data_IF_775732827440
#
_entry.id   IF_775732827440
#
_cell.length_a   1.000
_cell.length_b   1.000
_cell.length_c   1.000
_cell.angle_alpha   90.00
_cell.angle_beta   90.00
_cell.angle_gamma   90.00
#
_symmetry.space_group_name_H-M   'P 1'
#
loop_
_entity.id
_entity.type
_entity.pdbx_description
1 polymer ?
#
# COMPACT_ATOMS: atom_id res chain seq x y z
N UNK A 1 6.29 -1.22 42.25
CA UNK A 1 5.61 -2.06 41.03
C UNK A 1 4.01 -0.86 40.90
N UNK A 2 4.40 0.29 41.50
CA UNK A 2 3.08 1.53 41.21
C UNK A 2 2.85 2.37 39.97
N UNK A 3 4.33 2.15 39.55
CA UNK A 3 4.38 3.83 38.79
C UNK A 3 4.51 3.35 37.31
N UNK A 4 4.43 1.72 36.99
CA UNK A 4 4.09 1.46 35.35
C UNK A 4 2.32 1.45 34.73
N UNK A 5 1.50 1.23 35.98
CA UNK A 5 0.42 0.46 35.65
C UNK A 5 -0.21 2.18 35.97
N UNK A 6 0.23 3.31 36.01
CA UNK A 6 -0.44 4.34 36.30
C UNK A 6 -0.15 5.28 35.01
N UNK A 7 1.12 5.03 34.40
CA UNK A 7 1.32 5.31 33.11
C UNK A 7 0.81 4.93 31.84
N UNK A 8 0.40 3.39 31.96
CA UNK A 8 -0.25 3.27 31.06
C UNK A 8 -1.65 2.97 30.58
N UNK A 9 -2.19 3.50 31.95
CA UNK A 9 -3.71 4.05 32.19
C UNK A 9 -3.75 5.23 31.80
N UNK A 10 -2.72 6.22 32.25
CA UNK A 10 -2.64 7.53 31.61
C UNK A 10 -3.07 7.89 29.76
N UNK A 11 -1.96 6.69 29.31
CA UNK A 11 -1.31 6.95 27.43
C UNK A 11 -2.87 6.32 27.02
N UNK A 12 -3.79 5.20 27.92
CA UNK A 12 -4.60 4.64 27.50
C UNK A 12 -5.64 5.98 27.08
N UNK A 13 -5.92 6.85 28.50
CA UNK A 13 -6.89 7.54 28.69
C UNK A 13 -7.06 8.80 27.54
N UNK A 14 -5.46 8.98 27.46
CA UNK A 14 -4.83 10.28 26.49
C UNK A 14 -5.81 10.04 24.84
N UNK A 15 -5.50 8.78 24.80
CA UNK A 15 -5.47 8.31 23.40
C UNK A 15 -7.00 8.46 23.18
N UNK A 16 -7.65 7.59 23.89
CA UNK A 16 -9.17 7.64 24.12
C UNK A 16 -9.77 8.96 24.18
N UNK A 17 -9.37 9.88 24.48
CA UNK A 17 -9.79 11.53 24.71
C UNK A 17 -9.25 11.93 23.26
N UNK A 18 -8.28 11.83 22.79
CA UNK A 18 -8.10 12.12 21.54
C UNK A 18 -8.68 11.43 20.19
N UNK A 19 -8.82 10.39 20.44
CA UNK A 19 -10.14 9.43 19.50
C UNK A 19 -11.57 10.65 19.27
N UNK A 20 -12.00 10.83 20.44
CA UNK A 20 -12.87 11.46 20.70
C UNK A 20 -13.04 12.72 20.50
N UNK A 21 -12.21 13.31 20.42
CA UNK A 21 -11.89 14.81 20.10
C UNK A 21 -11.77 14.85 18.60
N UNK A 22 -11.09 13.56 17.74
CA UNK A 22 -10.90 13.43 16.49
C UNK A 22 -12.19 13.36 16.14
N UNK A 23 -12.89 12.44 16.38
CA UNK A 23 -14.51 11.92 15.80
C UNK A 23 -15.53 12.89 15.80
N UNK A 24 -15.10 14.12 16.98
CA UNK A 24 -15.96 15.22 17.45
C UNK A 24 -15.78 16.41 16.32
N UNK A 25 -14.37 16.33 16.09
CA UNK A 25 -14.33 17.53 14.83
C UNK A 25 -14.47 17.17 13.74
N UNK A 26 -14.31 15.94 13.43
CA UNK A 26 -14.79 15.17 11.80
C UNK A 26 -16.20 15.33 11.71
N UNK A 27 -17.27 15.43 12.88
CA UNK A 27 -18.78 14.85 13.30
C UNK A 27 -18.75 16.94 12.85
N UNK A 28 -18.32 17.68 13.26
CA UNK A 28 -18.78 19.25 13.46
C UNK A 28 -18.01 19.74 12.16
N UNK A 29 -16.83 19.56 11.33
CA UNK A 29 -16.32 19.95 10.05
C UNK A 29 -17.11 19.06 8.90
N UNK A 30 -17.85 20.01 8.14
CA UNK A 30 -18.53 19.20 7.16
C UNK A 30 -16.78 19.21 6.09
N UNK A 31 -16.26 20.50 6.15
CA UNK A 31 -14.48 20.28 5.29
C UNK A 31 -14.15 19.29 6.02
N UNK A 32 -13.80 18.54 6.96
CA UNK A 32 -13.35 17.28 7.73
C UNK A 32 -14.00 16.07 7.47
N UNK A 33 -15.20 16.35 7.09
CA UNK A 33 -16.19 15.07 6.71
C UNK A 33 -15.47 14.61 4.84
N UNK A 34 -15.25 15.81 3.90
CA UNK A 34 -14.42 15.64 3.21
C UNK A 34 -13.06 14.80 3.56
N UNK A 35 -12.65 15.03 4.47
CA UNK A 35 -11.11 14.35 4.54
C UNK A 35 -11.78 12.86 4.91
N UNK A 36 -11.89 12.33 3.66
CA UNK A 36 -12.11 10.85 3.66
C UNK A 36 -11.44 9.64 4.78
N UNK A 37 -10.22 9.56 5.13
CA UNK A 37 -9.60 8.98 5.64
C UNK A 37 -9.33 9.37 6.98
N UNK A 38 -9.80 10.67 7.84
CA UNK A 38 -9.87 10.80 8.77
C UNK A 38 -9.27 9.83 9.96
N UNK A 39 -10.24 9.46 10.32
CA UNK A 39 -10.30 7.80 11.88
C UNK A 39 -8.87 7.03 11.09
N UNK A 40 -9.29 6.52 10.06
CA UNK A 40 -8.66 5.23 9.72
C UNK A 40 -6.95 5.80 8.80
N UNK A 41 -6.67 7.27 8.48
CA UNK A 41 -5.21 7.33 8.46
C UNK A 41 -4.89 7.94 9.75
N UNK A 42 -5.52 8.38 11.22
CA UNK A 42 -4.99 8.45 12.57
C UNK A 42 -4.69 6.77 13.06
N UNK A 43 -5.36 5.94 12.71
CA UNK A 43 -5.37 4.70 13.60
C UNK A 43 -4.10 4.18 12.59
N UNK A 44 -3.94 4.36 11.05
CA UNK A 44 -2.50 3.78 10.46
C UNK A 44 -1.50 4.96 11.03
N UNK A 45 -1.54 6.07 11.47
CA UNK A 45 -0.04 6.97 11.71
C UNK A 45 -0.15 5.92 13.21
N UNK A 46 -0.80 5.62 13.98
CA UNK A 46 -0.53 5.13 14.72
C UNK A 46 -0.51 3.31 14.96
N UNK A 47 -0.08 2.73 14.10
CA UNK A 47 0.39 1.36 13.57
C UNK A 47 -1.31 0.39 14.47
N UNK A 48 -1.90 1.41 14.29
CA UNK A 48 -3.56 0.25 14.59
C UNK A 48 -4.40 -0.12 13.59
N UNK A 49 -3.81 -0.82 12.82
CA UNK A 49 -3.82 -1.71 11.64
C UNK A 49 -5.35 -2.18 11.59
N UNK A 50 -5.67 -2.70 12.72
CA UNK A 50 -7.25 -3.55 12.86
C UNK A 50 -8.29 -1.89 12.88
N UNK A 51 -7.69 -1.39 13.33
CA UNK A 51 -8.90 -0.25 14.31
C UNK A 51 -9.09 0.36 12.64
N UNK A 52 -7.72 0.71 12.09
CA UNK A 52 -7.59 1.36 10.55
C UNK A 52 -8.48 0.69 9.17
N UNK A 53 -8.41 -1.02 9.67
CA UNK A 53 -9.40 -1.72 8.64
C UNK A 53 -11.06 -1.03 8.87
N UNK A 54 -11.36 -1.02 9.73
CA UNK A 54 -13.04 -1.44 10.80
C UNK A 54 -13.33 0.66 10.47
N UNK A 55 -12.32 1.64 9.99
CA UNK A 55 -12.39 2.78 9.57
C UNK A 55 -12.83 2.53 8.11
N UNK A 56 -12.02 2.12 7.75
CA UNK A 56 -11.81 2.39 6.01
C UNK A 56 -13.19 1.37 5.56
N UNK A 57 -13.38 0.16 6.24
CA UNK A 57 -14.30 -0.43 5.76
C UNK A 57 -15.83 0.13 6.07
N UNK A 58 -16.05 0.87 6.67
CA UNK A 58 -17.45 1.75 6.96
C UNK A 58 -16.72 3.04 5.98
N UNK A 59 -16.04 3.78 5.41
CA UNK A 59 -15.75 5.19 4.81
C UNK A 59 -16.25 4.29 2.89
N UNK A 60 -15.94 2.97 2.66
CA UNK A 60 -15.96 2.22 1.56
C UNK A 60 -17.51 1.81 1.27
N UNK A 61 -18.09 1.68 2.15
CA UNK A 61 -19.80 1.88 1.91
C UNK A 61 -19.97 2.72 2.22
N UNK A 62 -19.71 3.97 2.62
CA UNK A 62 -20.04 5.39 1.79
C UNK A 62 -19.74 5.84 0.93
N UNK A 63 -18.44 5.24 0.19
CA UNK A 63 -17.74 6.10 -0.87
C UNK A 63 -17.03 4.98 -2.06
N UNK A 64 -17.95 3.98 -2.24
CA UNK A 64 -17.60 3.07 -3.06
C UNK A 64 -16.81 3.85 -4.07
N UNK A 65 -16.64 4.34 -4.46
CA UNK A 65 -15.96 5.09 -5.88
C UNK A 65 -14.92 5.70 -5.35
N UNK A 66 -14.09 5.74 -4.47
CA UNK A 66 -12.40 6.53 -4.19
C UNK A 66 -11.69 5.24 -3.96
N UNK A 67 -11.10 5.20 -4.89
CA UNK A 67 -9.52 4.66 -5.00
C UNK A 67 -8.62 4.73 -3.96
N UNK A 68 -8.62 5.82 -3.69
CA UNK A 68 -7.10 6.07 -2.01
C UNK A 68 -8.06 5.31 -0.91
N UNK A 69 -9.14 5.31 -1.19
CA UNK A 69 -9.63 4.73 0.11
C UNK A 69 -9.47 2.50 0.10
N UNK A 70 -9.49 2.33 -0.81
CA UNK A 70 -9.62 0.82 -1.66
C UNK A 70 -7.98 0.61 -1.26
N UNK A 71 -6.83 1.66 -1.63
CA UNK A 71 -5.64 0.86 -1.51
C UNK A 71 -5.09 1.33 0.09
N UNK A 72 -6.04 2.50 0.60
CA UNK A 72 -5.52 2.51 2.70
C UNK A 72 -6.23 1.10 2.87
N UNK A 73 -7.20 0.99 2.81
CA UNK A 73 -7.59 -0.38 2.84
C UNK A 73 -6.94 -1.47 2.87
N UNK A 74 -6.54 -1.99 1.47
CA UNK A 74 -5.32 -2.60 1.27
C UNK A 74 -4.15 -3.11 1.71
N UNK A 75 -3.80 -1.52 2.44
CA UNK A 75 -2.25 -1.60 3.12
C UNK A 75 -2.95 -1.66 4.31
N UNK A 76 -3.68 -1.35 4.97
CA UNK A 76 -4.21 -1.72 6.24
C UNK A 76 -3.93 -3.42 6.83
N UNK A 77 -4.93 -4.10 5.24
CA UNK A 77 -4.64 -5.70 5.29
C UNK A 77 -3.30 -6.56 4.95
N UNK A 78 -2.37 -5.79 4.26
CA UNK A 78 -1.20 -5.92 3.88
C UNK A 78 -0.40 -6.08 5.48
N UNK A 79 -0.38 -4.71 6.37
CA UNK A 79 -0.08 -4.94 7.81
C UNK A 79 -0.35 -5.83 8.78
N UNK A 80 -1.49 -6.21 8.15
CA UNK A 80 -2.27 -6.98 9.46
C UNK A 80 -1.93 -9.13 8.33
N UNK A 81 -1.18 -8.72 7.38
CA UNK A 81 -0.77 -10.19 6.65
C UNK A 81 -1.63 -10.55 6.66
N UNK A 82 -2.79 -10.22 5.83
CA UNK A 82 -4.03 -10.87 5.25
C UNK A 82 -4.33 -10.26 3.83
N UNK A 83 -3.05 -11.26 2.86
CA UNK A 83 -2.22 -10.97 1.94
C UNK A 83 -3.78 -10.97 0.81
N UNK A 84 -4.32 -11.81 1.12
CA UNK A 84 -6.19 -12.26 -0.55
C UNK A 84 -6.54 -10.66 -0.25
N UNK A 85 -7.02 -10.53 0.75
CA UNK A 85 -8.13 -8.85 1.37
C UNK A 85 -7.29 -8.25 1.01
N UNK A 86 -5.73 -7.67 1.09
CA UNK A 86 -5.22 -6.93 0.67
C UNK A 86 -5.21 -6.78 -0.95
N UNK A 87 -4.54 -7.74 -1.48
CA UNK A 87 -4.60 -8.12 -3.16
C UNK A 87 -5.85 -7.58 -3.25
N UNK A 88 -7.37 -7.96 -3.08
CA UNK A 88 -8.68 -7.56 -3.27
C UNK A 88 -8.97 -6.07 -3.43
N UNK A 89 -8.43 -5.57 -2.54
CA UNK A 89 -8.45 -3.93 -2.46
C UNK A 89 -7.52 -3.54 -3.15
N UNK A 90 -6.65 -3.57 -3.31
CA UNK A 90 -5.49 -3.24 -4.12
C UNK A 90 -6.35 -3.03 -5.55
N UNK A 91 -6.62 -4.22 -6.26
CA UNK A 91 -7.32 -4.63 -7.81
C UNK A 91 -8.45 -3.41 -7.08
N UNK A 92 -9.28 -3.64 -6.64
CA UNK A 92 -10.62 -2.55 -6.43
C UNK A 92 -10.09 -1.22 -6.50
N UNK A 93 -8.50 -0.53 -6.09
CA UNK A 93 -8.26 0.48 -6.51
C UNK A 93 -7.85 0.78 -7.49
N UNK A 94 -6.75 0.07 -8.17
CA UNK A 94 -6.14 -0.01 -9.22
C UNK A 94 -7.56 -0.16 -10.46
N UNK A 95 -9.03 -0.73 -10.08
CA UNK A 95 -10.34 -0.27 -11.18
C UNK A 95 -10.55 0.69 -11.60
N UNK A 96 -10.32 1.67 -9.94
CA UNK A 96 -11.16 2.99 -9.99
C UNK A 96 -10.01 4.08 -10.51
N UNK A 97 -8.76 3.75 -10.56
CA UNK A 97 -7.60 4.29 -10.92
C UNK A 97 -6.41 3.67 -11.00
N UNK A 98 -6.32 3.31 -12.54
CA UNK A 98 -5.09 2.67 -12.89
C UNK A 98 -3.78 3.37 -12.62
N UNK A 99 -3.84 4.46 -13.11
CA UNK A 99 -2.35 5.25 -13.25
C UNK A 99 -1.76 5.87 -11.98
N UNK A 100 -1.74 4.60 -11.23
CA UNK A 100 -0.67 4.38 -10.02
C UNK A 100 0.50 3.16 -9.86
N UNK A 101 1.58 3.37 -10.04
CA UNK A 101 2.77 2.48 -10.29
C UNK A 101 3.48 2.12 -8.58
N UNK A 102 2.89 2.72 -8.24
CA UNK A 102 3.41 2.06 -6.55
C UNK A 102 2.10 1.41 -5.69
N UNK A 103 0.84 1.18 -6.23
CA UNK A 103 -0.56 0.82 -6.31
C UNK A 103 -0.19 -1.12 -6.69
N UNK A 104 0.06 -0.91 -8.36
CA UNK A 104 0.72 -2.14 -9.08
C UNK A 104 1.67 -2.66 -8.23
N UNK A 105 2.74 -2.00 -7.27
CA UNK A 105 3.89 -2.89 -7.00
C UNK A 105 3.20 -3.38 -5.81
N UNK A 106 2.50 -2.56 -4.99
CA UNK A 106 2.09 -3.34 -3.67
C UNK A 106 0.92 -4.33 -4.18
N UNK A 107 0.17 -4.62 -4.95
CA UNK A 107 -0.61 -5.46 -5.15
C UNK A 107 0.70 -6.78 -5.56
N UNK A 108 1.90 -6.40 -6.71
CA UNK A 108 2.42 -7.12 -6.71
C UNK A 108 3.32 -8.07 -5.65
N UNK A 109 3.29 -7.28 -4.64
CA UNK A 109 4.01 -7.64 -3.58
C UNK A 109 3.35 -8.61 -2.58
N UNK A 110 1.73 -8.33 -2.27
CA UNK A 110 0.70 -9.04 -1.58
C UNK A 110 0.78 -10.43 -2.21
N UNK A 111 0.56 -10.53 -3.45
CA UNK A 111 0.58 -11.41 -4.74
C UNK A 111 1.70 -12.45 -4.60
N UNK A 112 2.96 -11.91 -4.31
CA UNK A 112 4.04 -12.74 -4.23
C UNK A 112 4.00 -13.49 -2.68
N UNK A 113 3.34 -12.79 -1.59
CA UNK A 113 3.15 -13.28 -0.15
C UNK A 113 1.95 -14.36 -0.16
N UNK A 114 0.86 -14.04 -1.07
CA UNK A 114 0.10 -15.35 -1.48
C UNK A 114 0.55 -16.57 -2.31
N UNK A 115 2.00 -16.71 -3.10
CA UNK A 115 2.37 -17.37 -3.89
C UNK A 115 1.75 -17.55 -4.92
N UNK A 116 1.12 -15.98 -5.36
CA UNK A 116 0.61 -16.07 -6.66
C UNK A 116 1.60 -15.49 -7.46
N UNK A 117 2.46 -16.02 -7.85
CA UNK A 117 4.06 -15.76 -8.54
C UNK A 117 3.50 -15.00 -10.09
N UNK A 118 2.59 -15.67 -10.57
CA UNK A 118 2.34 -15.08 -12.46
C UNK A 118 2.03 -14.10 -11.92
N UNK A 119 0.68 -13.77 -11.15
CA UNK A 119 0.07 -12.58 -10.99
C UNK A 119 0.77 -11.20 -10.34
N UNK A 120 1.38 -11.64 -9.27
CA UNK A 120 2.59 -10.83 -8.95
C UNK A 120 3.81 -10.49 -10.06
N UNK A 121 4.07 -11.33 -10.90
CA UNK A 121 4.98 -11.00 -12.16
C UNK A 121 4.24 -9.72 -12.78
N UNK A 122 3.32 -9.82 -13.30
CA UNK A 122 2.47 -9.29 -14.11
C UNK A 122 2.20 -7.66 -13.28
N UNK A 123 1.91 -7.87 -12.15
CA UNK A 123 1.86 -6.50 -11.37
C UNK A 123 2.85 -5.58 -11.51
N UNK A 124 4.13 -6.18 -11.25
CA UNK A 124 5.45 -5.34 -11.07
C UNK A 124 5.43 -5.00 -12.10
N UNK A 125 5.04 -5.85 -13.72
CA UNK A 125 5.46 -4.89 -14.90
C UNK A 125 4.44 -4.07 -15.23
N UNK A 126 3.09 -3.93 -14.79
CA UNK A 126 2.73 -2.33 -14.97
C UNK A 126 2.85 -1.52 -13.88
N UNK A 127 3.50 -1.69 -12.71
CA UNK A 127 4.84 -0.96 -11.64
C UNK A 127 5.76 0.02 -12.66
N UNK A 128 6.64 -1.28 -13.41
CA UNK A 128 7.03 -0.81 -14.39
C UNK A 128 7.62 -0.21 -15.63
N UNK A 129 6.12 -0.31 -16.20
CA UNK A 129 6.11 0.96 -17.48
C UNK A 129 5.64 2.35 -16.76
N UNK A 130 6.13 2.78 -15.67
CA UNK A 130 5.81 4.05 -15.73
C UNK A 130 7.61 4.43 -15.55
N UNK A 131 8.21 5.33 -15.82
CA UNK A 131 9.03 6.33 -15.77
C UNK A 131 9.08 6.66 -14.06
N UNK A 132 9.79 6.05 -13.80
CA UNK A 132 10.34 6.12 -12.00
C UNK A 132 11.71 5.65 -11.71
N UNK A 133 12.00 6.44 -11.07
CA UNK A 133 13.71 5.54 -10.52
C UNK A 133 13.85 4.64 -9.96
N UNK A 134 12.55 3.80 -9.72
CA UNK A 134 12.35 2.50 -9.10
C UNK A 134 12.42 1.38 -10.12
N UNK A 135 12.13 1.62 -11.68
CA UNK A 135 11.82 0.73 -12.91
C UNK A 135 12.86 -0.17 -12.60
N UNK A 136 14.22 -0.31 -12.82
CA UNK A 136 14.71 -1.67 -12.37
C UNK A 136 14.46 -2.50 -11.53
N UNK A 137 14.41 -1.63 -10.09
CA UNK A 137 14.16 -2.66 -8.91
C UNK A 137 12.07 -3.86 -9.00
N UNK A 138 11.41 -2.61 -10.03
CA UNK A 138 10.27 -3.53 -10.23
C UNK A 138 10.42 -4.14 -11.63
N UNK A 139 11.02 -4.33 -12.31
CA UNK A 139 11.64 -5.16 -13.94
C UNK A 139 12.23 -6.65 -12.92
N UNK A 140 13.07 -6.40 -11.60
CA UNK A 140 13.63 -7.18 -11.01
C UNK A 140 13.03 -8.39 -10.19
N UNK A 141 11.88 -7.67 -9.46
CA UNK A 141 10.61 -8.40 -8.99
C UNK A 141 9.98 -9.50 -9.87
N UNK A 142 9.59 -8.52 -11.13
CA UNK A 142 8.92 -9.48 -11.84
C UNK A 142 9.87 -10.51 -12.24
N UNK A 143 11.01 -10.47 -12.71
CA UNK A 143 11.55 -11.39 -13.45
C UNK A 143 11.85 -12.62 -11.84
N UNK A 144 12.46 -11.92 -10.99
CA UNK A 144 11.93 -13.07 -9.67
C UNK A 144 10.75 -13.92 -9.60
N UNK A 145 9.36 -13.08 -9.39
CA UNK A 145 8.29 -13.89 -9.67
C UNK A 145 8.21 -14.78 -10.77
N UNK A 146 8.34 -14.39 -11.76
CA UNK A 146 8.08 -15.33 -13.30
C UNK A 146 9.27 -16.64 -13.40
N UNK A 147 10.34 -16.11 -12.47
CA UNK A 147 11.39 -17.42 -11.96
C UNK A 147 10.52 -18.31 -11.19
N UNK A 148 9.83 -17.89 -9.88
CA UNK A 148 9.09 -18.64 -8.96
C UNK A 148 7.54 -19.43 -9.69
N UNK A 149 7.54 -18.65 -10.38
CA UNK A 149 6.45 -19.28 -11.54
C UNK A 149 7.24 -20.17 -12.67
N UNK A 150 8.32 -20.50 -12.71
CA UNK A 150 8.70 -21.78 -13.84
C UNK A 150 8.53 -20.88 -14.88
N UNK A 151 8.23 -19.47 -15.05
CA UNK A 151 8.48 -19.19 -16.39
C UNK A 151 9.78 -18.56 -16.93
N UNK A 152 11.38 -19.19 -16.84
CA UNK A 152 12.45 -18.71 -17.00
C UNK A 152 12.35 -17.87 -18.36
N UNK A 153 11.98 -18.00 -19.67
CA UNK A 153 11.64 -17.43 -20.57
C UNK A 153 11.41 -15.28 -20.07
N UNK A 154 10.61 -15.61 -19.58
CA UNK A 154 10.06 -13.99 -19.41
C UNK A 154 10.74 -13.62 -17.57
N UNK A 155 11.83 -14.54 -17.02
CA UNK A 155 12.00 -14.19 -16.41
C UNK A 155 13.33 -13.41 -16.97
N UNK A 156 13.63 -14.04 -17.36
CA UNK A 156 15.20 -13.75 -18.29
C UNK A 156 14.95 -12.24 -19.15
N UNK A 157 13.90 -12.10 -19.68
CA UNK A 157 13.59 -10.76 -20.56
C UNK A 157 13.13 -9.62 -19.32
N UNK A 158 12.74 -10.17 -18.19
CA UNK A 158 12.42 -9.06 -17.35
C UNK A 158 13.95 -8.28 -16.37
N UNK A 159 14.97 -9.70 -16.00
CA UNK A 159 15.99 -9.51 -15.84
C UNK A 159 17.10 -8.63 -16.71
N UNK A 160 16.74 -8.78 -17.85
CA UNK A 160 16.99 -7.73 -18.99
C UNK A 160 16.87 -6.12 -18.95
N UNK A 161 15.61 -6.00 -18.85
CA UNK A 161 15.59 -5.12 -18.77
C UNK A 161 15.71 -4.32 -17.65
N UNK A 162 15.48 -4.77 -16.37
CA UNK A 162 15.97 -4.47 -15.08
C UNK A 162 17.74 -3.64 -15.23
N UNK A 163 18.67 -4.80 -15.35
CA UNK A 163 19.44 -4.43 -16.32
C UNK A 163 19.69 -2.66 -17.02
N UNK A 164 19.21 -3.17 -17.99
CA UNK A 164 19.34 -1.64 -18.89
C UNK A 164 18.69 -0.53 -18.13
N UNK A 165 17.68 -0.56 -17.64
CA UNK A 165 16.98 0.27 -17.05
C UNK A 165 17.97 0.67 -15.54
N UNK A 166 18.51 0.05 -15.26
CA UNK A 166 19.67 0.56 -14.22
C UNK A 166 20.75 1.35 -14.71
N UNK A 167 21.44 1.07 -16.12
CA UNK A 167 22.70 1.43 -16.74
C UNK A 167 21.57 2.98 -17.17
N UNK A 168 20.99 3.05 -17.55
CA UNK A 168 20.22 4.76 -17.91
C UNK A 168 20.33 5.51 -16.72
N UNK A 169 19.94 4.96 -15.34
CA UNK A 169 19.84 5.82 -14.60
C UNK A 169 21.49 6.20 -14.01
N UNK A 170 22.15 5.31 -13.90
CA UNK A 170 23.49 5.54 -14.19
C UNK A 170 23.91 6.67 -15.04
N UNK A 171 24.08 6.60 -16.05
CA UNK A 171 24.38 7.59 -17.19
C UNK A 171 23.55 8.94 -17.41
N UNK A 172 22.50 8.60 -16.87
CA UNK A 172 21.70 10.14 -16.74
C UNK A 172 22.26 11.06 -15.34
N UNK A 173 22.83 10.28 -14.35
CA UNK A 173 23.09 10.93 -12.80
C UNK A 173 24.85 11.07 -13.50
N UNK A 174 25.92 11.05 -14.23
CA UNK A 174 26.99 10.95 -14.33
C UNK A 174 27.24 12.43 -15.64
N UNK A 175 25.81 12.69 -16.23
CA UNK A 175 25.84 13.49 -16.91
C UNK A 175 24.96 15.22 -16.22
N UNK A 176 24.52 14.85 -15.51
CA UNK A 176 24.52 15.68 -13.86
C UNK A 176 25.32 16.73 -13.22
N UNK A 177 27.02 16.31 -13.59
CA UNK A 177 27.71 16.59 -12.39
C UNK A 177 28.66 17.18 -13.98
#
# INVERSE_FOLDING_TARGET
GYSLESDETNNAENVRSSEIAYATAISLDKKLNSNKFGIGAFHQYKGRWAKAIDAYEKHTSINPLCAELYYRLGLSYDRCYQWDKAAENYRKALSLDENHPHWHYRLGFVLERSQKYLDAAVAYQFAAQSNTKHISIWYYRSGYAYAKANKYRQSCEMYIKAYDSSQEIYASQTKAI
#
